data_IF_008063930051
#
_entry.id   IF_008063930051
#
_cell.length_a   1.000
_cell.length_b   1.000
_cell.length_c   1.000
_cell.angle_alpha   90.00
_cell.angle_beta   90.00
_cell.angle_gamma   90.00
#
_symmetry.space_group_name_H-M   'P 1'
#
loop_
_entity.id
_entity.type
_entity.pdbx_description
1 polymer ?
#
# COMPACT_ATOMS: atom_id res chain seq x y z
N UNK A 1 -10.52 -7.93 -27.88
CA UNK A 1 -10.10 -9.00 -26.26
C UNK A 1 -9.93 -7.66 -25.46
N UNK A 2 -11.11 -7.81 -24.03
CA UNK A 2 -11.01 -7.15 -23.06
C UNK A 2 -9.33 -6.52 -22.38
N UNK A 3 -8.59 -7.56 -22.35
CA UNK A 3 -7.52 -7.68 -21.89
C UNK A 3 -6.74 -6.43 -22.43
N UNK A 4 -6.58 -5.55 -23.53
CA UNK A 4 -6.15 -4.64 -24.18
C UNK A 4 -6.73 -3.43 -23.58
N UNK A 5 -8.17 -3.20 -23.09
CA UNK A 5 -8.27 -1.84 -22.47
C UNK A 5 -7.97 -1.12 -21.69
N UNK A 6 -7.59 0.15 -21.27
CA UNK A 6 -7.33 0.76 -20.13
C UNK A 6 -8.34 0.53 -19.13
N UNK A 7 -8.06 1.01 -17.55
CA UNK A 7 -8.32 0.95 -16.59
C UNK A 7 -9.65 1.87 -16.84
N UNK A 8 -9.36 2.74 -17.69
CA UNK A 8 -10.73 3.92 -17.99
C UNK A 8 -11.68 3.49 -18.73
N UNK A 9 -11.40 2.95 -19.88
CA UNK A 9 -12.24 1.98 -20.62
C UNK A 9 -12.80 1.14 -19.45
N UNK A 10 -12.11 0.14 -19.21
CA UNK A 10 -13.16 -0.70 -18.52
C UNK A 10 -13.99 -0.46 -17.85
N UNK A 11 -13.53 0.60 -16.52
CA UNK A 11 -14.62 1.38 -15.69
C UNK A 11 -15.97 1.84 -16.63
N UNK A 12 -15.10 2.90 -17.63
CA UNK A 12 -16.64 2.96 -18.34
C UNK A 12 -17.27 2.22 -18.53
N UNK A 13 -17.01 1.11 -19.55
CA UNK A 13 -17.89 0.08 -20.11
C UNK A 13 -18.93 -0.76 -18.61
N UNK A 14 -17.91 -0.86 -17.51
CA UNK A 14 -18.76 -1.42 -16.38
C UNK A 14 -19.67 -0.78 -15.68
N UNK A 15 -19.89 0.59 -15.58
CA UNK A 15 -20.70 1.55 -15.44
C UNK A 15 -21.34 1.52 -16.60
N UNK A 16 -21.72 0.68 -17.61
CA UNK A 16 -22.68 0.50 -18.59
C UNK A 16 -23.58 -1.03 -18.04
N UNK A 17 -23.23 -1.28 -16.50
CA UNK A 17 -23.26 -2.73 -16.63
C UNK A 17 -22.73 -3.44 -17.38
N UNK A 18 -21.70 -3.53 -18.60
CA UNK A 18 -20.49 -4.63 -18.56
C UNK A 18 -20.28 -5.67 -18.00
N UNK A 19 -21.03 -6.29 -17.77
CA UNK A 19 -20.12 -7.75 -16.47
C UNK A 19 -18.89 -8.35 -17.26
N UNK A 20 -18.55 -8.18 -18.47
CA UNK A 20 -17.08 -8.60 -18.80
C UNK A 20 -16.52 -8.15 -18.98
N UNK A 21 -16.50 -6.33 -19.49
CA UNK A 21 -15.74 -5.03 -18.23
C UNK A 21 -15.06 -5.83 -17.31
N UNK A 22 -16.25 -5.68 -16.47
CA UNK A 22 -15.83 -5.99 -14.77
C UNK A 22 -15.20 -7.00 -14.82
N UNK A 23 -15.12 -7.91 -15.06
CA UNK A 23 -14.39 -9.46 -14.89
C UNK A 23 -12.94 -9.30 -15.54
N UNK A 24 -12.68 -8.80 -16.58
CA UNK A 24 -11.27 -8.46 -17.21
C UNK A 24 -11.12 -7.25 -16.15
N UNK A 25 -11.35 -6.19 -15.28
CA UNK A 25 -10.90 -5.30 -14.09
C UNK A 25 -10.33 -6.65 -13.14
N UNK A 26 -11.24 -7.08 -12.50
CA UNK A 26 -11.10 -8.49 -11.64
C UNK A 26 -9.79 -8.76 -11.96
N UNK A 27 -9.86 -9.96 -13.16
CA UNK A 27 -8.38 -10.63 -13.66
C UNK A 27 -7.68 -9.70 -13.56
N UNK A 28 -7.21 -8.63 -13.68
CA UNK A 28 -6.38 -7.86 -13.49
C UNK A 28 -5.89 -7.73 -12.60
N UNK A 29 -6.75 -7.48 -11.59
CA UNK A 29 -6.59 -7.21 -9.92
C UNK A 29 -6.15 -8.14 -9.01
N UNK A 30 -6.52 -9.40 -9.20
CA UNK A 30 -6.71 -10.23 -8.14
C UNK A 30 -5.50 -10.57 -8.01
N UNK A 31 -4.53 -11.15 -8.77
CA UNK A 31 -3.20 -11.79 -7.88
C UNK A 31 -2.59 -10.44 -6.94
N UNK A 32 -2.72 -9.17 -7.85
CA UNK A 32 -1.96 -7.95 -6.81
C UNK A 32 -2.41 -8.00 -5.61
N UNK A 33 -3.68 -7.55 -5.71
CA UNK A 33 -4.75 -7.63 -4.39
C UNK A 33 -4.89 -8.56 -3.39
N UNK A 34 -4.93 -9.90 -3.82
CA UNK A 34 -4.69 -10.85 -3.06
C UNK A 34 -3.58 -10.89 -2.52
N UNK A 35 -2.23 -10.84 -3.05
CA UNK A 35 -0.85 -10.90 -2.83
C UNK A 35 -0.85 -9.88 -1.66
N UNK A 36 -1.59 -8.61 -1.68
CA UNK A 36 -1.65 -7.59 -0.68
C UNK A 36 -2.05 -8.38 0.40
N UNK A 37 -4.03 -8.83 0.70
CA UNK A 37 -4.39 -9.37 1.84
C UNK A 37 -3.42 -10.55 2.36
N UNK A 38 -3.05 -11.33 1.62
CA UNK A 38 -2.47 -11.98 2.42
C UNK A 38 -1.14 -12.28 3.04
N UNK A 39 -0.16 -11.46 2.40
CA UNK A 39 0.76 -10.65 3.57
C UNK A 39 0.22 -9.99 4.71
N UNK A 40 -0.93 -9.75 4.56
CA UNK A 40 -0.83 -8.75 5.68
C UNK A 40 -1.91 -9.63 7.29
N UNK A 41 -2.50 -10.22 6.73
CA UNK A 41 -3.60 -11.31 7.70
C UNK A 41 -3.31 -12.78 7.72
N UNK A 42 -1.94 -13.30 6.57
CA UNK A 42 -1.62 -14.93 6.04
C UNK A 42 -2.42 -15.75 6.96
N UNK A 43 -4.14 -15.81 6.43
CA UNK A 43 -5.22 -16.65 6.38
C UNK A 43 -5.75 -16.77 5.04
N UNK A 44 -5.41 -17.47 4.12
CA UNK A 44 -5.94 -17.88 3.14
C UNK A 44 -7.27 -17.54 2.67
N UNK A 45 -8.27 -17.83 3.76
CA UNK A 45 -9.81 -18.52 3.49
C UNK A 45 -10.07 -17.13 3.94
N UNK A 46 -9.58 -16.17 4.80
CA UNK A 46 -10.01 -15.02 4.90
C UNK A 46 -9.82 -13.75 3.84
N UNK A 47 -8.81 -14.10 2.94
CA UNK A 47 -7.71 -13.29 2.15
C UNK A 47 -9.01 -13.46 0.97
N UNK A 48 -8.98 -14.51 0.86
CA UNK A 48 -10.38 -14.59 -0.37
C UNK A 48 -11.88 -13.76 -0.21
N UNK A 49 -12.28 -14.01 1.07
CA UNK A 49 -13.45 -13.52 1.14
C UNK A 49 -13.49 -11.94 1.16
N UNK A 50 -12.25 -11.33 1.87
CA UNK A 50 -12.46 -10.32 1.88
C UNK A 50 -12.04 -9.30 0.50
N UNK A 51 -10.99 -9.98 -0.47
CA UNK A 51 -11.10 -10.04 -1.76
C UNK A 51 -11.97 -9.84 -2.50
N UNK A 52 -13.17 -11.05 -1.96
CA UNK A 52 -14.42 -11.02 -2.85
C UNK A 52 -15.41 -9.75 -2.52
N UNK A 53 -15.25 -9.43 -1.30
CA UNK A 53 -16.15 -8.68 -0.59
C UNK A 53 -15.23 -7.35 -1.43
N UNK A 54 -14.17 -7.25 -1.16
CA UNK A 54 -13.66 -5.39 -1.90
C UNK A 54 -14.03 -5.68 -3.31
N UNK A 55 -14.07 -6.67 -4.35
CA UNK A 55 -14.89 -6.71 -5.68
C UNK A 55 -16.24 -6.74 -5.90
N UNK A 56 -17.19 -7.32 -4.75
CA UNK A 56 -18.41 -7.22 -4.47
C UNK A 56 -19.04 -5.40 -4.55
N UNK A 57 -18.06 -4.94 -3.42
CA UNK A 57 -18.78 -3.62 -3.08
C UNK A 57 -18.10 -2.86 -4.56
N UNK A 58 -16.95 -2.67 -4.98
CA UNK A 58 -16.84 -2.08 -6.58
C UNK A 58 -17.84 -1.94 -7.72
N UNK A 59 -18.29 -3.51 -7.52
CA UNK A 59 -18.95 -3.55 -8.55
C UNK A 59 -20.58 -2.66 -7.98
N UNK A 60 -21.03 -2.76 -6.58
CA UNK A 60 -22.03 -1.81 -6.08
C UNK A 60 -22.05 -0.42 -6.32
N UNK A 61 -21.01 0.10 -6.34
CA UNK A 61 -20.39 1.33 -6.24
C UNK A 61 -19.71 1.94 -7.78
N UNK A 62 -19.41 0.83 -8.83
CA UNK A 62 -19.22 1.06 -10.21
C UNK A 62 -19.28 2.68 -10.27
N UNK A 63 -20.53 2.79 -10.75
CA UNK A 63 -21.55 4.27 -11.12
C UNK A 63 -20.64 5.82 -10.43
N UNK A 64 -20.29 5.36 -9.39
CA UNK A 64 -19.36 6.85 -8.06
C UNK A 64 -17.79 6.47 -8.49
N UNK A 65 -17.25 5.58 -9.08
CA UNK A 65 -15.31 5.63 -9.12
C UNK A 65 -14.91 6.28 -10.24
N UNK A 66 -14.60 7.08 -10.40
CA UNK A 66 -13.50 7.86 -11.18
C UNK A 66 -12.43 6.86 -11.50
N UNK A 67 -11.71 6.90 -10.51
CA UNK A 67 -10.75 5.72 -10.48
C UNK A 67 -10.63 4.69 -9.88
N UNK A 68 -10.57 3.35 -10.57
CA UNK A 68 -10.42 1.62 -10.49
C UNK A 68 -9.11 1.28 -9.47
N UNK A 69 -8.08 1.74 -10.29
CA UNK A 69 -7.15 1.31 -8.94
C UNK A 69 -7.07 2.33 -7.53
N UNK A 70 -7.34 3.26 -7.41
CA UNK A 70 -7.43 4.28 -6.22
C UNK A 70 -8.19 3.65 -5.24
N UNK A 71 -9.82 2.91 -6.11
CA UNK A 71 -10.81 2.33 -5.11
C UNK A 71 -10.44 1.48 -4.37
N UNK A 72 -9.99 0.60 -5.29
CA UNK A 72 -9.73 -1.01 -5.14
C UNK A 72 -8.68 -1.00 -4.27
N UNK A 73 -7.63 -0.60 -4.30
CA UNK A 73 -6.51 0.26 -2.84
C UNK A 73 -6.86 0.50 -1.86
N UNK A 74 -8.08 1.56 -1.89
CA UNK A 74 -8.24 2.05 -0.79
C UNK A 74 -9.40 0.94 -0.05
N UNK A 75 -10.13 0.35 -1.28
CA UNK A 75 -11.07 -0.64 -0.04
C UNK A 75 -10.73 -2.07 0.36
N UNK A 76 -9.29 -2.40 -0.90
CA UNK A 76 -8.58 -3.89 0.51
C UNK A 76 -7.62 -2.97 1.32
N UNK A 77 -7.76 -1.95 1.52
CA UNK A 77 -7.32 -0.98 2.84
C UNK A 77 -7.88 -1.30 4.13
N UNK A 78 -9.19 -0.61 3.94
CA UNK A 78 -10.17 -0.70 4.86
C UNK A 78 -10.63 -1.90 5.25
N UNK A 79 -10.54 -2.66 4.10
CA UNK A 79 -11.63 -4.57 4.36
C UNK A 79 -9.98 -5.20 5.53
N UNK A 80 -8.86 -5.00 4.93
CA UNK A 80 -8.12 -5.57 6.21
C UNK A 80 -7.85 -4.51 7.19
N UNK A 81 -8.04 -3.55 7.56
CA UNK A 81 -8.25 -3.12 8.97
C UNK A 81 -9.31 -3.57 9.63
N UNK A 82 -10.71 -3.44 9.12
CA UNK A 82 -12.03 -4.03 9.81
C UNK A 82 -11.46 -5.27 10.53
N UNK A 83 -11.31 -6.24 9.40
CA UNK A 83 -10.95 -7.93 9.68
C UNK A 83 -9.88 -7.31 10.88
N UNK A 84 -8.73 -6.62 11.03
CA UNK A 84 -7.53 -6.77 12.02
C UNK A 84 -8.27 -6.74 13.45
N UNK A 85 -9.40 -5.44 13.31
CA UNK A 85 -9.73 -4.91 14.69
C UNK A 85 -10.88 -5.87 14.88
N UNK A 86 -11.47 -6.46 14.04
CA UNK A 86 -12.61 -7.72 14.41
C UNK A 86 -11.72 -8.87 14.85
N UNK A 87 -10.98 -9.39 14.08
CA UNK A 87 -9.78 -10.41 14.47
C UNK A 87 -9.37 -9.94 16.47
N UNK A 88 -8.71 -8.76 16.28
CA UNK A 88 -8.38 -8.72 18.14
C UNK A 88 -9.39 -8.34 18.60
N UNK A 89 -10.14 -8.22 18.85
CA UNK A 89 -11.49 -8.28 19.65
C UNK A 89 -12.21 -9.68 19.66
N UNK A 90 -11.95 -10.42 18.64
CA UNK A 90 -12.18 -12.07 19.13
C UNK A 90 -10.77 -12.61 19.64
N UNK A 91 -10.11 -12.32 19.36
CA UNK A 91 -8.58 -12.99 20.09
C UNK A 91 -8.94 -12.44 21.72
N UNK A 92 -8.97 -10.98 22.05
CA UNK A 92 -9.18 -10.87 23.70
C UNK A 92 -10.12 -11.59 23.60
N UNK A 93 -11.41 -11.51 22.96
CA UNK A 93 -12.46 -12.63 24.06
C UNK A 93 -11.79 -14.17 24.21
N UNK A 94 -10.97 -14.65 23.04
CA UNK A 94 -10.51 -16.21 23.14
C UNK A 94 -9.21 -16.30 23.61
N UNK A 95 -8.48 -15.03 24.35
CA UNK A 95 -7.12 -15.31 24.89
C UNK A 95 -7.11 -16.03 26.22
N UNK A 96 -8.38 -17.00 26.42
CA UNK A 96 -8.35 -18.09 27.20
C UNK A 96 -7.89 -19.64 27.03
N UNK A 97 -7.65 -19.17 25.14
CA UNK A 97 -6.84 -20.73 24.64
C UNK A 97 -6.01 -20.12 23.55
N UNK A 98 -4.53 -20.53 23.26
CA UNK A 98 -3.51 -21.29 23.51
C UNK A 98 -3.10 -20.47 22.06
N UNK A 99 -1.49 -20.28 22.38
CA UNK A 99 -0.25 -19.77 21.68
C UNK A 99 0.07 -20.09 20.59
N UNK A 100 0.27 -19.87 19.86
CA UNK A 100 1.29 -21.01 18.66
C UNK A 100 1.66 -20.14 17.56
N UNK A 101 3.04 -19.72 18.09
CA UNK A 101 4.05 -19.14 17.13
C UNK A 101 4.73 -20.00 15.98
N UNK A 102 4.30 -19.56 14.65
CA UNK A 102 5.50 -20.72 13.84
C UNK A 102 6.54 -19.38 13.05
N UNK A 103 7.94 -19.73 12.91
CA UNK A 103 8.76 -18.60 12.54
C UNK A 103 8.70 -19.01 10.85
N UNK A 104 8.72 -17.98 10.34
CA UNK A 104 9.61 -17.51 8.75
C UNK A 104 10.23 -17.14 8.31
N UNK A 105 10.90 -18.33 7.45
CA UNK A 105 12.52 -17.82 6.37
C UNK A 105 12.21 -16.95 5.63
N UNK A 106 12.63 -15.70 4.97
CA UNK A 106 12.57 -14.80 3.67
C UNK A 106 13.94 -15.01 3.17
N UNK A 107 14.19 -14.79 1.30
CA UNK A 107 15.03 -14.82 1.09
C UNK A 107 15.87 -13.79 1.68
N UNK A 108 17.11 -13.82 2.22
CA UNK A 108 18.06 -13.12 2.73
C UNK A 108 18.49 -11.36 1.60
N UNK A 109 17.88 -11.59 -0.25
CA UNK A 109 18.77 -10.68 -0.68
C UNK A 109 17.62 -9.35 -0.73
N UNK A 110 16.40 -9.72 -0.73
CA UNK A 110 15.02 -8.93 -0.88
C UNK A 110 15.20 -8.09 0.92
N UNK A 111 15.42 -8.67 1.65
CA UNK A 111 15.68 -8.39 3.24
C UNK A 111 16.72 -7.15 3.53
N UNK A 112 18.20 -7.31 2.60
CA UNK A 112 19.09 -6.19 2.47
C UNK A 112 18.47 -4.99 1.99
N UNK A 113 18.23 -5.06 1.03
CA UNK A 113 17.69 -3.28 -0.03
C UNK A 113 16.28 -3.20 1.20
N UNK A 114 15.68 -3.86 1.32
CA UNK A 114 14.57 -3.45 2.87
C UNK A 114 14.97 -2.96 3.39
N UNK A 115 16.12 -3.34 4.54
CA UNK A 115 16.10 -2.28 5.67
C UNK A 115 17.03 -1.02 5.50
N UNK A 116 17.68 -0.89 4.55
CA UNK A 116 18.95 0.91 4.34
C UNK A 116 17.50 1.31 3.85
N UNK A 117 16.44 1.26 3.29
CA UNK A 117 15.14 2.13 2.84
C UNK A 117 14.59 2.17 3.89
N UNK A 118 14.24 1.26 5.09
CA UNK A 118 13.14 1.15 5.95
C UNK A 118 13.99 2.20 6.64
N UNK A 119 15.51 2.14 7.12
CA UNK A 119 16.01 2.90 7.83
C UNK A 119 16.05 4.50 7.46
N UNK A 120 15.82 4.70 6.15
CA UNK A 120 15.56 6.13 5.50
C UNK A 120 14.30 6.79 6.18
N UNK A 121 13.62 5.53 5.90
CA UNK A 121 12.07 6.22 5.92
C UNK A 121 12.18 6.44 7.24
N UNK A 122 12.13 5.47 8.18
CA UNK A 122 12.64 6.07 9.86
C UNK A 122 13.23 7.64 10.00
N UNK A 123 14.01 7.45 9.08
CA UNK A 123 14.84 8.78 9.49
C UNK A 123 14.27 10.03 8.98
N UNK A 124 13.22 9.76 7.92
CA UNK A 124 12.82 11.15 7.57
C UNK A 124 10.97 11.11 8.20
N UNK A 125 11.01 10.08 8.56
CA UNK A 125 9.80 10.15 9.99
C UNK A 125 10.13 10.67 11.43
N UNK A 126 11.62 10.80 11.61
CA UNK A 126 12.05 11.66 12.83
C UNK A 126 12.21 12.69 12.70
N UNK A 127 12.21 13.29 11.27
CA UNK A 127 12.41 14.28 10.88
C UNK A 127 10.85 15.38 11.10
N UNK A 128 9.73 14.60 10.91
CA UNK A 128 8.49 15.09 10.83
C UNK A 128 8.19 15.85 12.57
N UNK A 129 7.46 16.88 12.66
CA UNK A 129 7.04 17.37 13.30
C UNK A 129 5.54 16.28 14.38
N UNK A 130 5.77 16.47 15.75
CA UNK A 130 5.05 15.70 16.18
C UNK A 130 3.72 14.92 16.27
N UNK A 131 3.30 15.97 15.62
CA UNK A 131 1.45 15.41 15.12
C UNK A 131 1.59 14.94 14.03
N UNK A 132 2.08 15.49 13.01
CA UNK A 132 2.61 14.52 11.42
C UNK A 132 3.03 12.76 11.35
N UNK A 133 3.68 13.38 12.75
CA UNK A 133 4.44 11.26 12.83
C UNK A 133 3.82 11.03 13.66
N UNK A 134 2.94 11.12 15.07
CA UNK A 134 1.74 10.39 15.55
C UNK A 134 0.49 10.06 14.39
N UNK A 135 0.03 10.86 13.56
CA UNK A 135 -0.91 10.35 12.90
C UNK A 135 -0.18 9.43 11.57
N UNK A 136 0.54 9.86 11.18
CA UNK A 136 1.60 8.68 10.83
C UNK A 136 1.73 7.36 10.84
N UNK A 137 2.57 7.33 12.38
CA UNK A 137 2.40 6.04 13.26
C UNK A 137 1.22 5.33 13.18
N UNK A 138 0.36 5.94 13.45
CA UNK A 138 -0.54 5.32 14.32
C UNK A 138 -1.43 4.90 12.61
N UNK A 139 -1.92 5.37 11.08
CA UNK A 139 -2.04 4.79 10.33
C UNK A 139 -1.19 3.75 9.47
N UNK A 140 -0.34 3.26 10.03
CA UNK A 140 0.99 2.92 9.51
C UNK A 140 1.52 1.74 10.44
N UNK A 141 1.45 1.67 11.33
CA UNK A 141 2.10 0.68 12.36
C UNK A 141 1.18 -0.04 13.04
N UNK A 142 -0.25 0.73 13.87
CA UNK A 142 -1.23 0.91 14.59
C UNK A 142 -2.32 0.20 13.76
N UNK A 143 -2.29 0.32 12.14
CA UNK A 143 -3.54 0.39 11.82
C UNK A 143 -5.00 1.05 11.79
N UNK A 144 -4.84 2.28 12.60
CA UNK A 144 -5.91 3.02 12.94
C UNK A 144 -6.64 3.34 11.54
N UNK A 145 -7.99 3.93 11.42
CA UNK A 145 -8.60 4.73 9.78
C UNK A 145 -8.39 5.92 10.76
N UNK A 146 -8.77 7.07 9.71
CA UNK A 146 -8.93 8.36 9.68
C UNK A 146 -9.77 8.73 10.67
N UNK A 147 -10.90 8.41 11.24
CA UNK A 147 -11.57 8.15 11.93
C UNK A 147 -11.30 8.01 13.71
N UNK A 148 -10.84 6.85 13.54
CA UNK A 148 -10.11 6.88 14.81
C UNK A 148 -8.53 7.64 15.30
N UNK A 149 -7.81 7.82 14.37
CA UNK A 149 -6.75 8.60 14.49
C UNK A 149 -7.30 10.61 14.86
N UNK A 150 -8.47 10.60 14.22
CA UNK A 150 -9.21 11.93 14.53
C UNK A 150 -10.11 11.97 15.71
N UNK A 151 -10.64 11.35 16.44
CA UNK A 151 -11.21 11.02 17.67
C UNK A 151 -9.62 10.99 18.57
N UNK A 152 -9.16 10.16 18.40
CA UNK A 152 -7.82 9.92 19.68
C UNK A 152 -7.06 11.10 19.67
N UNK A 153 -6.93 12.15 18.99
CA UNK A 153 -6.22 13.63 18.88
C UNK A 153 -6.75 14.65 19.00
N UNK A 154 -8.35 13.99 19.23
CA UNK A 154 -9.07 15.65 18.92
C UNK A 154 -8.87 16.37 17.85
N UNK A 155 -8.47 15.69 16.48
CA UNK A 155 -8.11 16.45 15.17
C UNK A 155 -9.42 16.47 14.40
N UNK A 156 -9.74 17.33 13.37
CA UNK A 156 -10.56 16.76 12.22
C UNK A 156 -9.96 15.44 11.25
N UNK A 157 -11.11 14.72 10.61
CA UNK A 157 -10.88 14.25 9.59
C UNK A 157 -9.87 14.38 8.40
N UNK A 158 -10.01 15.71 8.05
CA UNK A 158 -9.56 16.43 7.21
C UNK A 158 -7.60 16.93 7.38
N UNK A 159 -7.78 17.15 8.79
CA UNK A 159 -6.31 17.50 9.23
C UNK A 159 -5.99 16.09 9.19
N UNK A 160 -6.11 14.55 10.01
CA UNK A 160 -5.68 13.84 9.34
C UNK A 160 -5.01 13.45 8.03
N UNK A 161 -6.12 13.64 7.09
CA UNK A 161 -5.92 13.68 5.89
C UNK A 161 -4.53 14.03 5.02
N UNK A 162 -4.63 15.38 5.20
CA UNK A 162 -3.96 16.60 5.57
C UNK A 162 -2.31 16.28 5.84
N UNK A 163 -2.31 15.76 7.14
CA UNK A 163 -1.28 15.11 7.57
C UNK A 163 -0.05 13.86 6.90
N UNK A 164 -0.59 12.92 6.59
CA UNK A 164 -0.82 11.65 5.70
C UNK A 164 -0.56 12.15 4.46
N UNK A 165 -0.85 13.24 3.87
CA UNK A 165 -0.49 13.26 2.51
C UNK A 165 0.91 13.92 2.25
N UNK A 166 0.94 14.92 3.71
CA UNK A 166 2.17 15.63 3.51
C UNK A 166 3.18 14.71 3.85
N UNK A 167 3.35 13.78 5.27
CA UNK A 167 4.38 12.85 5.52
C UNK A 167 4.63 12.10 4.24
N UNK A 168 3.37 11.09 3.51
CA UNK A 168 4.04 10.32 2.39
C UNK A 168 4.67 11.73 1.42
N UNK A 169 3.86 12.44 1.12
CA UNK A 169 4.87 13.26 -0.16
C UNK A 169 6.74 13.67 0.59
N UNK A 170 6.64 13.94 1.70
CA UNK A 170 8.30 14.07 2.31
C UNK A 170 8.93 12.26 1.40
N UNK A 171 8.37 11.48 2.39
CA UNK A 171 9.01 10.02 2.33
C UNK A 171 9.07 9.99 0.76
N UNK A 172 8.34 10.07 -0.43
CA UNK A 172 8.41 9.72 -1.28
C UNK A 172 9.90 10.99 -1.57
N UNK A 173 9.79 12.22 -1.41
CA UNK A 173 10.58 13.29 -2.16
C UNK A 173 12.08 12.61 -1.84
N UNK A 174 11.92 12.16 -0.55
CA UNK A 174 13.06 11.92 0.31
C UNK A 174 13.61 10.25 -0.70
N UNK A 175 13.05 9.39 -1.04
CA UNK A 175 13.35 8.46 -1.69
C UNK A 175 13.64 8.50 -3.58
N UNK A 176 12.89 9.61 -3.40
CA UNK A 176 13.18 9.79 -5.12
C UNK A 176 14.65 10.25 -5.61
N UNK A 177 15.23 10.74 -4.45
CA UNK A 177 16.79 11.79 -4.57
C UNK A 177 17.19 10.68 -4.92
N UNK A 178 17.30 9.07 -4.32
CA UNK A 178 18.31 8.34 -4.94
C UNK A 178 17.86 7.75 -6.15
N UNK A 179 17.06 7.97 -6.84
CA UNK A 179 16.54 7.47 -8.20
C UNK A 179 17.53 9.07 -9.16
N UNK A 180 17.67 10.57 -8.63
CA UNK A 180 18.19 11.10 -9.17
C UNK A 180 19.59 10.53 -9.21
N UNK A 181 20.07 10.67 -8.29
CA UNK A 181 21.66 10.38 -7.78
C UNK A 181 22.22 9.18 -8.63
N UNK A 182 21.51 8.14 -8.60
CA UNK A 182 21.44 6.83 -9.65
C UNK A 182 21.28 7.12 -10.74
N UNK A 183 20.72 8.05 -11.72
CA UNK A 183 20.58 8.29 -12.80
C UNK A 183 21.90 9.68 -12.83
N UNK A 184 22.05 10.44 -12.08
CA UNK A 184 23.40 11.09 -12.28
C UNK A 184 24.81 10.14 -12.24
N UNK A 185 24.50 9.28 -11.22
CA UNK A 185 26.07 8.57 -11.39
C UNK A 185 26.25 7.52 -12.84
N UNK A 186 24.87 6.85 -13.22
CA UNK A 186 25.01 6.48 -14.40
C UNK A 186 25.43 7.59 -15.86
N UNK A 187 25.11 8.68 -15.20
CA UNK A 187 25.43 9.75 -16.67
C UNK A 187 26.72 9.98 -16.68
N UNK A 188 27.58 9.95 -15.13
CA UNK A 188 28.78 10.49 -15.26
C UNK A 188 29.94 9.19 -15.35
N UNK A 189 29.23 8.49 -15.01
CA UNK A 189 30.22 6.48 -15.89
C UNK A 189 29.81 6.60 -17.52
N UNK A 190 28.88 7.34 -17.92
CA UNK A 190 28.75 7.13 -19.43
C UNK A 190 29.37 8.04 -20.36
N UNK A 191 29.43 9.14 -19.85
CA UNK A 191 30.56 10.60 -19.86
C UNK A 191 31.78 9.93 -19.63
N UNK A 192 32.25 8.93 -18.63
CA UNK A 192 33.71 8.36 -18.57
C UNK A 192 34.32 7.33 -20.06
N UNK A 193 33.10 6.38 -19.98
CA UNK A 193 33.35 5.89 -21.39
C UNK A 193 33.17 6.36 -22.20
N UNK A 194 32.05 7.43 -22.80
CA UNK A 194 32.63 8.29 -24.43
C UNK A 194 33.53 9.41 -24.06
N UNK A 195 34.30 9.21 -22.84
CA UNK A 195 35.35 10.38 -23.00
C UNK A 195 37.06 9.76 -23.49
N UNK A 196 36.98 8.18 -23.02
CA UNK A 196 38.00 7.18 -23.68
C UNK A 196 39.20 7.45 -22.17
N UNK A 197 38.88 7.36 -21.19
CA UNK A 197 39.88 7.63 -20.15
C UNK A 197 40.01 6.23 -19.21
N UNK A 198 40.62 5.34 -20.27
CA UNK A 198 41.12 4.30 -19.96
C UNK A 198 42.26 4.75 -18.51
N UNK A 199 41.65 4.20 -16.88
CA UNK A 199 41.73 4.49 -15.74
C UNK A 199 43.41 3.52 -15.84
N UNK A 200 44.37 3.77 -15.97
CA UNK A 200 45.84 3.17 -15.90
C UNK A 200 45.52 3.37 -14.64
N UNK A 201 45.83 1.72 -14.41
CA UNK A 201 46.42 1.50 -12.71
C UNK A 201 47.99 1.44 -12.70
#
# INVERSE_FOLDING_TARGET
MMENLTDAELLSLAQTDDGKAFEAIMYRYNVQLYKYIYTRIRNEHDAKDLLQEVFISCWKNRHTINNIAAYLKRSVHYAIIDWQVNNKKALARNTILEEKDEPTTYPAENQLISLEIKEEVETEISKMNETMRKIFVSSRWESKSIPEIAEEYGLSEQTVKNNLSMALKRIRLRLAAYFFTFVYILLTLSLQFLNGTTFHF
#
